data_IF_157266140608
#
_entry.id   IF_157266140608
#
_cell.length_a   1.000
_cell.length_b   1.000
_cell.length_c   1.000
_cell.angle_alpha   90.00
_cell.angle_beta   90.00
_cell.angle_gamma   90.00
#
_symmetry.space_group_name_H-M   'P 1'
#
loop_
_entity.id
_entity.type
_entity.pdbx_description
1 polymer ?
#
# COMPACT_ATOMS: atom_id res chain seq x y z
N UNK A 1 12.65 5.13 12.64
CA UNK A 1 12.79 4.13 11.40
C UNK A 1 14.41 3.90 11.57
N UNK A 2 15.45 4.46 11.67
CA UNK A 2 16.79 3.84 11.67
C UNK A 2 16.98 2.44 12.62
N UNK A 3 16.89 3.02 13.87
CA UNK A 3 17.41 2.71 15.08
C UNK A 3 16.33 0.69 15.53
N UNK A 4 14.89 1.03 14.50
CA UNK A 4 14.16 0.14 14.92
C UNK A 4 13.42 -0.37 13.80
N UNK A 5 13.55 -0.16 13.35
CA UNK A 5 12.65 -0.37 11.79
C UNK A 5 13.77 -1.31 10.67
N UNK A 6 14.35 0.34 10.04
CA UNK A 6 15.76 -0.58 9.23
C UNK A 6 16.63 -1.31 9.36
N UNK A 7 17.16 -1.80 10.83
CA UNK A 7 17.93 -3.10 11.39
C UNK A 7 17.70 -4.41 10.53
N UNK A 8 15.69 -4.57 11.31
CA UNK A 8 15.56 -5.96 10.77
C UNK A 8 15.61 -6.26 9.47
N UNK A 9 16.08 -7.65 9.64
CA UNK A 9 16.64 -8.66 8.25
C UNK A 9 15.95 -8.20 7.41
N UNK A 10 14.49 -8.64 7.86
CA UNK A 10 13.22 -9.22 6.88
C UNK A 10 12.84 -7.94 6.39
N UNK A 11 13.07 -6.51 6.96
CA UNK A 11 12.80 -5.18 6.29
C UNK A 11 13.87 -5.24 5.02
N UNK A 12 15.42 -5.17 5.76
CA UNK A 12 16.50 -4.95 4.36
C UNK A 12 16.29 -5.82 3.16
N UNK A 13 15.96 -6.78 3.35
CA UNK A 13 16.18 -8.09 2.01
C UNK A 13 14.89 -7.68 1.49
N UNK A 14 13.69 -7.33 2.19
CA UNK A 14 12.40 -6.76 1.43
C UNK A 14 12.34 -5.39 0.61
N UNK A 15 13.39 -4.77 0.87
CA UNK A 15 13.22 -3.44 0.44
C UNK A 15 14.21 -3.68 -0.66
N UNK A 16 15.49 -4.58 -0.33
CA UNK A 16 16.70 -4.66 -1.92
C UNK A 16 16.18 -5.60 -2.83
N UNK A 17 15.24 -6.56 -2.93
CA UNK A 17 14.78 -7.23 -3.15
C UNK A 17 13.54 -6.59 -4.23
N UNK A 18 12.89 -5.92 -4.06
CA UNK A 18 11.72 -4.96 -4.32
C UNK A 18 12.05 -3.69 -4.61
N UNK A 19 12.27 -3.12 -4.46
CA UNK A 19 12.85 -1.13 -4.62
C UNK A 19 14.23 -0.87 -4.53
N UNK A 20 14.77 0.37 -5.46
CA UNK A 20 15.82 1.24 -5.02
C UNK A 20 15.69 2.02 -4.31
N UNK A 21 16.17 1.90 -2.80
CA UNK A 21 16.03 2.41 -1.45
C UNK A 21 16.66 3.75 -1.88
N UNK A 22 16.21 4.67 -1.68
CA UNK A 22 16.81 6.31 -1.72
C UNK A 22 16.67 6.69 -0.38
N UNK A 23 17.54 7.59 0.30
CA UNK A 23 17.21 8.13 1.38
C UNK A 23 18.25 9.50 1.37
N UNK A 24 16.81 10.23 1.33
CA UNK A 24 17.42 11.95 1.16
C UNK A 24 17.10 12.16 2.16
N UNK A 25 17.86 13.63 2.98
CA UNK A 25 17.91 14.67 3.79
C UNK A 25 16.58 15.61 3.78
N UNK A 26 15.92 15.74 4.67
CA UNK A 26 14.42 16.34 4.39
C UNK A 26 14.71 18.03 4.31
N UNK A 27 16.40 18.20 3.90
CA UNK A 27 16.61 19.50 4.16
C UNK A 27 17.14 19.73 2.41
N UNK A 28 17.63 18.51 1.61
CA UNK A 28 18.05 17.98 0.52
C UNK A 28 17.33 18.70 -0.87
N UNK A 29 16.87 19.92 -1.07
CA UNK A 29 16.96 20.54 -2.00
C UNK A 29 16.99 20.43 -3.05
N UNK A 30 16.22 20.17 -4.41
CA UNK A 30 14.87 20.37 -4.49
C UNK A 30 13.46 19.07 -3.80
N UNK A 31 14.36 18.27 -3.40
CA UNK A 31 13.35 16.80 -3.09
C UNK A 31 12.36 17.31 -2.17
N UNK A 32 12.55 17.88 -1.31
CA UNK A 32 11.79 18.25 -0.32
C UNK A 32 10.09 19.28 -0.89
N UNK A 33 10.63 20.03 -1.59
CA UNK A 33 9.61 20.95 -2.09
C UNK A 33 8.88 19.89 -3.38
N UNK A 34 9.52 19.48 -4.08
CA UNK A 34 8.95 18.34 -5.10
C UNK A 34 8.25 17.33 -4.61
N UNK A 35 8.53 16.56 -3.80
CA UNK A 35 7.12 15.35 -3.39
C UNK A 35 6.59 16.16 -1.75
N UNK A 36 6.47 17.50 -2.07
CA UNK A 36 5.82 18.10 -0.41
C UNK A 36 5.97 17.75 0.92
N UNK A 37 7.62 17.39 0.89
CA UNK A 37 7.84 16.65 2.33
C UNK A 37 8.00 17.76 3.46
N UNK A 38 6.62 17.52 4.87
CA UNK A 38 6.82 18.71 5.85
C UNK A 38 7.13 18.15 6.41
N UNK A 39 6.49 17.13 6.98
CA UNK A 39 7.31 16.34 8.19
C UNK A 39 7.78 15.07 7.93
N UNK A 40 9.11 14.36 8.82
CA UNK A 40 9.77 13.23 8.79
C UNK A 40 9.45 12.40 9.60
N UNK A 41 9.55 11.47 9.97
CA UNK A 41 9.97 10.18 8.65
C UNK A 41 8.78 10.90 7.51
N UNK A 42 8.56 10.43 6.16
CA UNK A 42 7.91 10.38 5.08
C UNK A 42 8.55 9.66 4.21
N UNK A 43 7.68 7.97 4.21
CA UNK A 43 7.95 7.03 2.68
C UNK A 43 7.24 7.75 1.60
N UNK A 44 7.32 7.26 0.64
CA UNK A 44 7.29 7.63 -0.91
C UNK A 44 7.30 6.72 -1.91
N UNK A 45 6.45 6.06 -1.68
CA UNK A 45 6.66 5.00 -3.47
C UNK A 45 6.64 5.18 -4.96
N UNK A 46 7.60 5.45 -5.45
CA UNK A 46 7.77 6.32 -7.05
C UNK A 46 8.15 5.40 -7.78
N UNK A 47 7.00 5.79 -9.01
CA UNK A 47 7.72 4.52 -10.14
C UNK A 47 8.58 5.42 -10.52
N UNK A 48 9.29 5.10 -11.66
CA UNK A 48 10.70 5.32 -12.40
C UNK A 48 10.79 6.69 -13.06
N UNK A 49 9.49 7.24 -13.57
CA UNK A 49 9.22 8.14 -13.65
C UNK A 49 9.18 9.69 -12.69
N UNK A 50 8.95 9.23 -11.57
CA UNK A 50 8.70 9.97 -10.66
C UNK A 50 7.07 10.41 -10.11
N UNK A 51 6.56 9.80 -10.52
CA UNK A 51 5.04 9.76 -9.97
C UNK A 51 5.00 8.82 -8.77
N UNK A 52 4.11 9.70 -7.67
CA UNK A 52 3.99 9.06 -6.65
C UNK A 52 2.76 8.11 -6.59
N UNK A 53 2.83 6.88 -6.20
CA UNK A 53 1.73 5.67 -6.04
C UNK A 53 1.36 5.43 -4.60
N UNK A 54 2.22 5.68 -3.06
CA UNK A 54 1.97 5.52 -1.94
C UNK A 54 2.61 6.48 -0.92
N UNK A 55 2.21 6.73 0.10
CA UNK A 55 2.63 7.34 0.93
C UNK A 55 2.46 7.26 2.67
N UNK A 56 3.72 7.61 3.11
CA UNK A 56 3.33 7.05 4.76
C UNK A 56 4.20 8.27 5.27
N UNK A 57 3.33 9.08 6.57
CA UNK A 57 3.87 10.51 7.20
C UNK A 57 3.94 9.87 8.84
N UNK A 58 4.87 9.95 9.10
CA UNK A 58 5.28 9.59 11.11
C UNK A 58 6.10 7.83 10.83
N UNK A 59 6.18 7.57 11.87
CA UNK A 59 7.16 6.15 12.43
C UNK A 59 5.78 4.90 12.06
N UNK A 60 6.79 3.91 11.28
CA UNK A 60 6.41 2.93 11.00
C UNK A 60 7.09 1.92 11.34
N UNK A 61 6.17 1.00 12.42
CA UNK A 61 7.30 -0.58 12.92
C UNK A 61 7.70 -0.92 12.04
N UNK A 62 8.53 -2.28 11.86
CA UNK A 62 8.86 -3.19 10.97
C UNK A 62 7.64 -4.40 10.79
N UNK A 63 6.62 -4.52 11.36
CA UNK A 63 6.00 -5.03 11.37
C UNK A 63 4.52 -4.45 10.27
N UNK A 64 4.78 -2.78 10.47
CA UNK A 64 3.70 -2.29 9.46
C UNK A 64 4.67 -1.61 8.28
N UNK A 65 6.04 -2.04 8.12
CA UNK A 65 6.34 -1.09 7.08
C UNK A 65 6.46 -2.06 6.24
N UNK A 66 6.49 -3.45 5.96
CA UNK A 66 6.46 -4.33 4.75
C UNK A 66 5.04 -4.17 4.02
N UNK A 67 4.15 -4.31 4.77
CA UNK A 67 2.68 -4.29 4.40
C UNK A 67 2.40 -2.81 3.86
N UNK A 68 2.93 -1.81 4.11
CA UNK A 68 3.38 -0.62 3.65
C UNK A 68 3.77 -0.57 2.30
N UNK A 69 4.80 -1.04 2.15
CA UNK A 69 5.50 -1.07 0.95
C UNK A 69 4.85 -2.16 -0.10
N UNK A 70 3.99 -3.46 -0.20
CA UNK A 70 3.46 -3.98 -0.32
C UNK A 70 2.24 -3.21 -1.41
N UNK A 71 1.98 -2.52 -0.23
CA UNK A 71 0.84 -1.95 -0.56
C UNK A 71 0.91 -0.92 -1.72
N UNK A 72 2.38 -0.26 -1.70
CA UNK A 72 2.48 0.58 -2.41
C UNK A 72 2.61 0.26 -3.87
N UNK A 73 3.64 -1.03 -4.29
CA UNK A 73 3.54 -1.84 -5.09
C UNK A 73 2.25 -2.32 -5.93
N UNK A 74 1.18 -2.50 -4.88
CA UNK A 74 0.10 -2.94 -5.52
C UNK A 74 -0.68 -1.53 -6.52
N UNK A 75 -0.16 -0.25 -5.69
CA UNK A 75 -0.99 0.52 -6.07
C UNK A 75 -0.22 1.00 -7.34
N UNK A 76 1.14 0.97 -7.01
CA UNK A 76 1.74 1.37 -8.67
C UNK A 76 1.40 0.62 -9.50
N UNK A 77 1.44 -0.99 -9.48
CA UNK A 77 0.79 -2.17 -10.63
C UNK A 77 -1.12 -1.27 -10.67
N UNK A 78 -1.74 -1.27 -9.95
CA UNK A 78 -3.04 -1.16 -10.53
C UNK A 78 -3.76 0.41 -11.27
N UNK A 79 -2.40 1.68 -10.93
CA UNK A 79 -2.37 2.68 -11.23
C UNK A 79 -2.30 2.45 -12.80
N UNK A 80 -1.53 1.72 -13.07
CA UNK A 80 -0.72 1.25 -14.21
C UNK A 80 -1.32 0.24 -15.02
N UNK A 81 -2.64 -0.05 -14.76
CA UNK A 81 -3.54 -0.91 -15.48
C UNK A 81 -2.86 -2.40 -15.42
N UNK A 82 -2.03 -2.58 -14.57
CA UNK A 82 -1.90 -4.35 -14.49
C UNK A 82 -2.35 -4.92 -13.15
N UNK A 83 -3.51 -4.85 -13.42
CA UNK A 83 -4.32 -5.70 -12.10
C UNK A 83 -3.52 -7.26 -11.91
N UNK A 84 -3.29 -7.96 -13.05
CA UNK A 84 -2.56 -9.14 -11.89
C UNK A 84 -1.23 -9.32 -11.50
N UNK A 85 -0.47 -8.31 -11.82
CA UNK A 85 0.60 -7.94 -11.01
C UNK A 85 0.45 -7.04 -9.61
N UNK A 86 -0.75 -6.17 -9.81
CA UNK A 86 -1.49 -5.20 -8.47
C UNK A 86 -2.06 -6.54 -7.19
N UNK A 87 -2.88 -7.70 -8.22
CA UNK A 87 -3.48 -8.72 -7.34
C UNK A 87 -2.56 -9.44 -6.12
N UNK A 88 -1.06 -10.05 -7.26
CA UNK A 88 -0.04 -10.56 -7.17
C UNK A 88 0.35 -10.21 -5.70
N UNK A 89 0.71 -8.55 -5.44
CA UNK A 89 1.14 -7.86 -4.52
C UNK A 89 0.33 -7.84 -3.39
N UNK A 90 -1.07 -7.89 -3.54
CA UNK A 90 -1.68 -7.10 -2.26
C UNK A 90 -2.48 -9.06 -1.98
N UNK A 91 -2.14 -9.88 -2.22
CA UNK A 91 -2.06 -11.46 -2.59
C UNK A 91 -0.87 -11.53 -1.02
N UNK A 92 -0.20 -10.79 -1.45
CA UNK A 92 1.37 -11.32 -0.91
C UNK A 92 0.82 -10.25 0.60
N UNK A 93 0.76 -8.95 0.64
CA UNK A 93 0.51 -8.70 1.96
C UNK A 93 -0.70 -8.83 2.70
N UNK A 94 -1.89 -9.75 2.27
CA UNK A 94 -3.03 -10.07 3.05
C UNK A 94 -2.69 -11.53 3.48
N UNK A 95 -1.77 -12.54 2.72
CA UNK A 95 -1.59 -13.59 3.23
C UNK A 95 -0.18 -13.42 4.41
N UNK A 96 1.01 -12.55 4.29
CA UNK A 96 1.56 -12.32 5.38
C UNK A 96 1.48 -11.55 6.67
N UNK A 97 0.68 -10.60 5.85
CA UNK A 97 0.54 -9.18 6.86
C UNK A 97 -1.61 -8.72 6.95
N UNK A 98 -1.76 -9.77 7.09
CA UNK A 98 -3.67 -9.51 6.79
C UNK A 98 -4.25 -8.60 8.33
N UNK A 99 -3.39 -8.75 9.15
CA UNK A 99 -4.02 -7.97 10.39
C UNK A 99 -3.04 -6.29 10.20
N UNK A 100 -2.68 -5.81 9.40
CA UNK A 100 -1.80 -4.68 9.36
C UNK A 100 -2.46 -3.63 9.14
N UNK A 101 -1.93 -2.85 9.52
CA UNK A 101 -2.89 -0.94 8.94
C UNK A 101 -2.73 -1.04 7.59
N UNK A 102 -2.22 -1.29 6.97
CA UNK A 102 -2.53 -1.59 5.40
C UNK A 102 -3.14 -2.71 4.89
N UNK A 103 -4.10 -3.28 5.08
CA UNK A 103 -4.58 -5.09 5.14
C UNK A 103 -5.84 -4.52 4.15
N UNK A 104 -6.66 -3.51 5.27
CA UNK A 104 -7.96 -3.06 4.46
C UNK A 104 -7.90 -1.99 3.47
N UNK A 105 -7.40 -1.53 3.07
CA UNK A 105 -6.72 -0.80 1.97
C UNK A 105 -6.75 -1.86 0.81
N UNK A 106 -5.69 -2.68 1.28
CA UNK A 106 -5.69 -4.23 0.38
C UNK A 106 -6.85 -5.03 -0.22
N UNK A 107 -7.50 -5.20 0.78
CA UNK A 107 -9.04 -5.99 0.06
C UNK A 107 -9.65 -5.25 -0.27
N UNK A 108 -10.10 -3.63 -0.53
CA UNK A 108 -10.30 -2.94 -0.97
C UNK A 108 -9.95 -2.51 -2.44
N UNK A 109 -8.73 -2.64 -2.73
CA UNK A 109 -8.00 -2.87 -3.74
C UNK A 109 -8.38 -4.31 -4.18
N UNK A 110 -7.99 -5.00 -3.28
CA UNK A 110 -8.38 -6.47 -4.85
C UNK A 110 -9.67 -6.56 -5.09
N UNK A 111 -11.07 -6.04 -4.50
CA UNK A 111 -12.08 -5.75 -5.30
C UNK A 111 -12.34 -4.77 -6.58
N UNK A 112 -11.12 -3.97 -6.47
CA UNK A 112 -11.24 -3.06 -7.40
C UNK A 112 -10.33 -3.46 -8.52
N UNK A 113 -9.78 -3.99 -8.24
CA UNK A 113 -8.69 -4.76 -9.31
C UNK A 113 -9.63 -5.95 -10.09
N UNK A 114 -9.73 -6.78 -9.15
CA UNK A 114 -10.92 -7.86 -9.59
C UNK A 114 -11.94 -7.14 -10.73
N UNK A 115 -12.75 -6.57 -10.24
CA UNK A 115 -13.52 -6.00 -11.44
C UNK A 115 -13.23 -5.05 -12.70
N UNK A 116 -11.74 -4.51 -12.43
CA UNK A 116 -11.75 -3.51 -13.58
C UNK A 116 -11.04 -4.78 -14.39
N UNK A 117 -10.45 -5.96 -13.98
CA UNK A 117 -9.93 -7.32 -15.05
C UNK A 117 -11.07 -8.01 -15.84
N UNK A 118 -11.97 -7.96 -15.00
CA UNK A 118 -13.25 -8.81 -15.25
C UNK A 118 -14.53 -8.57 -15.44
N UNK A 119 -14.45 -6.91 -15.32
CA UNK A 119 -15.59 -6.59 -15.44
C UNK A 119 -17.22 -7.18 -14.99
N UNK A 120 -17.02 -8.33 -13.73
CA UNK A 120 -17.98 -8.48 -13.06
C UNK A 120 -18.18 -7.61 -11.73
N UNK A 121 -19.00 -7.24 -11.24
CA UNK A 121 -19.46 -6.39 -10.00
C UNK A 121 -19.14 -7.45 -8.97
N UNK A 122 -19.16 -8.42 -8.64
CA UNK A 122 -19.55 -9.87 -7.94
C UNK A 122 -17.75 -9.45 -6.82
N UNK A 123 -17.05 -9.11 -7.32
CA UNK A 123 -15.60 -8.75 -5.93
C UNK A 123 -15.66 -7.99 -5.39
N UNK A 124 -15.96 -7.00 -6.09
CA UNK A 124 -16.37 -5.30 -4.97
C UNK A 124 -17.43 -5.69 -3.96
N UNK A 125 -18.69 -6.61 -4.15
CA UNK A 125 -19.30 -6.91 -2.59
C UNK A 125 -18.29 -7.52 -1.90
N UNK A 126 -17.90 -8.92 -2.53
CA UNK A 126 -16.88 -9.50 -1.59
C UNK A 126 -16.25 -8.63 -0.83
N UNK A 127 -15.15 -7.84 -1.30
CA UNK A 127 -14.34 -7.10 -0.80
C UNK A 127 -15.17 -6.18 0.44
N UNK A 128 -16.25 -5.82 0.27
CA UNK A 128 -17.02 -4.81 1.40
C UNK A 128 -17.37 -5.73 2.23
N UNK A 129 -17.70 -7.02 2.07
CA UNK A 129 -18.38 -7.93 2.90
C UNK A 129 -17.36 -8.57 3.67
N UNK A 130 -15.75 -8.92 3.37
CA UNK A 130 -14.53 -9.43 3.71
C UNK A 130 -14.25 -7.52 4.57
N UNK A 131 -14.37 -6.40 4.20
CA UNK A 131 -14.14 -5.50 4.89
C UNK A 131 -14.78 -5.47 6.29
N UNK A 132 -16.43 -5.53 6.06
CA UNK A 132 -17.41 -5.28 7.18
C UNK A 132 -17.01 -6.48 8.19
N UNK A 133 -16.75 -7.43 7.96
CA UNK A 133 -16.23 -8.63 8.72
C UNK A 133 -15.00 -8.45 9.48
N UNK A 134 -14.19 -8.26 8.83
CA UNK A 134 -12.69 -8.28 9.45
C UNK A 134 -12.00 -6.69 10.13
N UNK A 135 -12.69 -5.59 9.66
CA UNK A 135 -12.08 -4.28 9.59
C UNK A 135 -13.43 -2.93 9.94
N UNK A 136 -14.37 -3.07 10.38
CA UNK A 136 -15.39 -2.66 10.64
C UNK A 136 -15.44 -1.25 10.75
N UNK A 137 -14.82 -0.77 11.71
CA UNK A 137 -14.37 0.38 11.76
C UNK A 137 -13.49 1.04 11.00
N UNK A 138 -12.86 0.39 10.50
CA UNK A 138 -11.82 0.88 8.98
C UNK A 138 -12.35 1.99 8.15
N UNK A 139 -11.63 2.58 7.70
CA UNK A 139 -11.49 4.25 6.70
C UNK A 139 -12.35 3.21 4.91
N UNK A 140 -11.90 2.41 4.67
CA UNK A 140 -12.20 1.70 3.65
C UNK A 140 -13.59 0.31 3.74
N UNK A 141 -14.15 0.09 4.74
CA UNK A 141 -15.12 -0.15 5.08
C UNK A 141 -16.14 0.72 4.67
N UNK A 142 -16.08 1.64 4.93
CA UNK A 142 -16.71 3.37 5.05
C UNK A 142 -16.53 3.55 3.27
N UNK A 143 -15.77 3.22 3.06
CA UNK A 143 -15.36 3.85 1.41
C UNK A 143 -15.97 2.64 0.63
N UNK A 144 -15.73 1.65 0.59
CA UNK A 144 -16.93 0.16 0.24
C UNK A 144 -18.23 0.39 0.76
N UNK A 145 -18.95 1.01 1.32
CA UNK A 145 -20.01 1.12 1.64
C UNK A 145 -21.11 1.13 0.54
N UNK A 146 -20.85 1.63 -0.66
CA UNK A 146 -21.86 1.53 -2.02
C UNK A 146 -21.97 0.25 -2.68
N UNK A 147 -21.08 -0.56 -2.03
CA UNK A 147 -20.72 -1.34 -2.86
C UNK A 147 -21.63 -3.13 -2.49
N UNK A 148 -22.48 -2.69 -0.94
CA UNK A 148 -23.27 -3.51 -0.68
C UNK A 148 -24.92 -3.89 -1.23
N UNK A 149 -24.55 -2.70 -2.46
CA UNK A 149 -25.79 -2.91 -3.30
C UNK A 149 -26.01 -3.86 -4.61
N UNK A 150 -24.42 -4.10 -4.85
CA UNK A 150 -24.34 -5.14 -5.91
C UNK A 150 -24.68 -6.19 -5.76
#
# INVERSE_FOLDING_TARGET
MDTVTYPESKVVQFIEENFIPLRIPSDSKPHPDKFNVKWTPTLVTLSPDGQEHHRTVGFLGPEELIPSLLLGLGKYHYENDRFDEALARLAQLLDGYGQSGSAPEAIFLVGVCSYKRSQDPKPLKAAYEKLTALFPDSEWTKRAYPYRLL
#
